data_IF_566323072523
#
_entry.id   IF_566323072523
#
_cell.length_a   1.000
_cell.length_b   1.000
_cell.length_c   1.000
_cell.angle_alpha   90.00
_cell.angle_beta   90.00
_cell.angle_gamma   90.00
#
_symmetry.space_group_name_H-M   'P 1'
#
loop_
_entity.id
_entity.type
_entity.pdbx_description
1 polymer ?
#
# COMPACT_ATOMS: atom_id res chain seq x y z
N UNK A 1 15.20 2.68 -22.54
CA UNK A 1 15.03 3.67 -20.95
C UNK A 1 16.51 3.40 -20.29
N UNK A 2 16.69 4.13 -19.76
CA UNK A 2 18.43 3.50 -19.10
C UNK A 2 17.76 3.43 -17.41
N UNK A 3 17.92 2.79 -16.49
CA UNK A 3 17.53 2.30 -15.13
C UNK A 3 18.25 3.48 -14.49
N UNK A 4 17.34 4.52 -13.63
CA UNK A 4 18.32 5.15 -12.29
C UNK A 4 18.70 5.00 -11.14
N UNK A 5 19.52 4.19 -10.29
CA UNK A 5 19.08 4.04 -9.07
C UNK A 5 20.23 4.87 -8.00
N UNK A 6 19.22 5.67 -6.84
CA UNK A 6 19.91 6.33 -6.28
C UNK A 6 19.78 6.21 -4.53
N UNK A 7 20.31 5.75 -4.04
CA UNK A 7 20.67 6.39 -2.42
C UNK A 7 21.04 7.33 -1.62
N UNK A 8 19.99 7.56 -0.75
CA UNK A 8 20.78 8.40 0.04
C UNK A 8 20.83 8.54 1.83
N UNK A 9 21.33 9.10 2.15
CA UNK A 9 21.14 9.20 3.89
C UNK A 9 21.61 10.25 4.64
N UNK A 10 20.69 11.24 5.64
CA UNK A 10 20.73 12.22 6.04
C UNK A 10 19.77 12.88 6.91
N UNK A 11 19.95 13.97 7.43
CA UNK A 11 19.13 14.71 8.21
C UNK A 11 17.98 15.10 7.09
N UNK A 12 16.37 15.16 7.61
CA UNK A 12 15.44 15.64 7.23
C UNK A 12 15.06 16.35 7.84
N UNK A 13 14.33 17.85 7.45
CA UNK A 13 13.51 18.61 8.68
C UNK A 13 11.54 17.99 8.29
N UNK A 14 11.52 17.98 9.76
CA UNK A 14 10.15 17.89 9.48
C UNK A 14 9.35 19.14 10.44
N UNK A 15 8.62 20.12 9.38
CA UNK A 15 8.14 21.43 9.76
C UNK A 15 6.81 21.14 11.15
N UNK A 16 6.05 19.54 11.05
CA UNK A 16 5.23 19.21 12.01
C UNK A 16 5.91 17.97 12.48
N UNK A 17 6.21 17.42 13.29
CA UNK A 17 6.67 16.13 13.94
C UNK A 17 5.05 15.28 14.42
N UNK A 18 5.27 14.06 13.78
CA UNK A 18 4.32 13.38 13.96
C UNK A 18 3.42 13.07 15.20
N UNK A 19 4.66 13.33 16.20
CA UNK A 19 4.34 13.51 17.62
C UNK A 19 4.79 14.03 18.66
N UNK A 20 4.60 14.03 20.17
CA UNK A 20 5.69 14.91 20.82
C UNK A 20 7.15 13.83 21.07
N UNK A 21 7.08 13.04 21.10
CA UNK A 21 8.86 12.20 20.66
C UNK A 21 9.08 11.77 19.56
N UNK A 22 8.79 12.47 18.73
CA UNK A 22 9.48 12.56 17.19
C UNK A 22 10.12 13.61 17.03
N UNK A 23 11.49 13.53 16.15
CA UNK A 23 12.60 14.19 16.44
C UNK A 23 11.89 15.04 14.94
N UNK A 24 12.66 16.58 15.04
CA UNK A 24 12.24 17.42 13.64
C UNK A 24 13.44 17.09 12.71
N UNK A 25 14.18 16.55 13.25
CA UNK A 25 15.62 16.24 12.36
C UNK A 25 15.72 14.99 12.58
N UNK A 26 15.27 13.99 11.96
CA UNK A 26 15.38 12.19 12.24
C UNK A 26 16.43 12.68 10.71
N UNK A 27 16.89 11.18 11.02
CA UNK A 27 17.94 10.72 10.04
C UNK A 27 16.98 9.45 9.24
N UNK A 28 17.09 10.13 7.78
CA UNK A 28 16.60 9.06 7.05
C UNK A 28 17.77 8.42 5.68
N UNK A 29 17.70 7.25 5.84
CA UNK A 29 17.65 6.63 4.94
C UNK A 29 17.12 5.99 3.49
N UNK A 30 17.67 5.89 2.08
CA UNK A 30 16.36 6.05 1.04
C UNK A 30 17.36 5.33 0.23
N UNK A 31 16.14 4.98 -1.18
CA UNK A 31 16.46 4.44 -2.09
C UNK A 31 15.27 4.89 -3.28
N UNK A 32 15.71 5.43 -4.50
CA UNK A 32 14.85 5.53 -5.53
C UNK A 32 15.18 5.16 -6.75
N UNK A 33 14.30 4.19 -7.91
CA UNK A 33 14.98 3.25 -8.86
C UNK A 33 13.40 4.54 -9.57
N UNK A 34 14.65 4.54 -10.97
CA UNK A 34 14.02 5.53 -12.07
C UNK A 34 14.14 4.79 -13.42
N UNK A 35 12.67 4.66 -14.41
CA UNK A 35 13.12 4.39 -15.44
C UNK A 35 12.05 2.90 -16.00
N UNK A 36 11.92 2.57 -15.19
CA UNK A 36 11.16 1.32 -15.35
C UNK A 36 9.49 0.96 -14.53
N UNK A 37 8.79 0.49 -15.38
CA UNK A 37 7.60 0.18 -14.50
C UNK A 37 7.44 -1.12 -14.47
N UNK A 38 8.51 -2.64 -14.74
CA UNK A 38 8.71 -3.44 -14.31
C UNK A 38 8.58 -3.95 -12.49
N UNK A 39 7.57 -4.81 -12.51
CA UNK A 39 7.29 -5.48 -11.01
C UNK A 39 8.64 -5.99 -10.56
N UNK A 40 9.80 -6.11 -11.42
CA UNK A 40 11.25 -6.55 -10.98
C UNK A 40 11.81 -5.29 -9.86
N UNK A 41 11.50 -4.23 -10.50
CA UNK A 41 11.66 -3.05 -9.07
C UNK A 41 11.19 -2.61 -8.64
N UNK A 42 10.01 -3.04 -8.03
CA UNK A 42 9.47 -2.64 -6.86
C UNK A 42 9.41 -4.24 -6.31
N UNK A 43 10.32 -5.12 -6.27
CA UNK A 43 10.70 -6.46 -5.72
C UNK A 43 11.73 -6.17 -4.76
N UNK A 44 12.98 -5.56 -5.71
CA UNK A 44 13.69 -4.95 -5.61
C UNK A 44 14.58 -4.23 -4.89
N UNK A 45 13.09 -3.08 -4.64
CA UNK A 45 12.77 -1.78 -3.32
C UNK A 45 12.66 -2.56 -1.99
N UNK A 46 12.11 -3.28 -2.08
CA UNK A 46 11.06 -3.89 -1.21
C UNK A 46 12.46 -5.33 -0.27
N UNK A 47 13.15 -5.51 -1.26
CA UNK A 47 14.54 -6.26 -0.85
C UNK A 47 15.53 -5.34 -0.41
N UNK A 48 15.70 -4.40 -0.97
CA UNK A 48 16.72 -2.96 -0.43
C UNK A 48 16.20 -2.91 1.30
N UNK A 49 14.87 -2.59 1.44
CA UNK A 49 14.20 -1.97 2.52
C UNK A 49 14.37 -3.08 3.88
N UNK A 50 14.28 -4.19 3.39
CA UNK A 50 13.90 -5.52 4.03
C UNK A 50 15.83 -6.09 4.59
N UNK A 51 16.87 -5.73 3.70
CA UNK A 51 17.85 -5.66 3.95
C UNK A 51 18.75 -4.98 4.90
N UNK A 52 18.13 -3.47 4.45
CA UNK A 52 18.21 -2.48 5.40
C UNK A 52 18.13 -2.98 7.19
N UNK A 53 17.18 -3.00 7.40
CA UNK A 53 16.17 -3.06 8.28
C UNK A 53 17.22 -4.55 9.26
N UNK A 54 17.51 -5.87 8.36
CA UNK A 54 18.15 -6.74 8.78
C UNK A 54 19.72 -6.58 9.44
N UNK A 55 20.68 -5.65 8.71
CA UNK A 55 21.70 -4.69 8.80
C UNK A 55 22.20 -4.17 9.83
N UNK A 56 20.75 -3.22 10.22
CA UNK A 56 20.37 -2.43 11.46
C UNK A 56 19.85 -3.29 12.75
N UNK A 57 20.19 -4.84 12.61
CA UNK A 57 19.91 -5.88 13.33
C UNK A 57 18.69 -5.57 14.18
N UNK A 58 17.80 -5.22 13.49
CA UNK A 58 15.91 -5.27 13.92
C UNK A 58 15.48 -6.12 13.45
N UNK A 59 14.51 -6.66 14.38
CA UNK A 59 13.97 -8.25 14.08
C UNK A 59 12.79 -7.83 14.71
N UNK A 60 11.99 -9.56 13.60
CA UNK A 60 10.77 -8.86 13.25
C UNK A 60 9.79 -7.86 13.11
N UNK A 61 10.65 -7.11 12.12
CA UNK A 61 10.25 -6.65 11.29
C UNK A 61 8.94 -6.95 10.27
N UNK A 62 7.70 -5.83 10.17
CA UNK A 62 6.78 -6.39 9.23
C UNK A 62 6.63 -5.72 7.88
N UNK A 63 6.64 -6.23 6.83
CA UNK A 63 6.75 -5.63 5.32
C UNK A 63 4.75 -5.61 5.22
N UNK A 64 4.48 -4.75 4.85
CA UNK A 64 3.20 -4.63 4.24
C UNK A 64 2.55 -3.87 3.04
N UNK A 65 2.24 -4.83 1.70
CA UNK A 65 2.48 -4.86 1.17
C UNK A 65 0.89 -4.43 0.49
N UNK A 66 0.65 -3.26 -0.17
CA UNK A 66 -0.67 -2.66 -1.05
C UNK A 66 -0.37 -2.24 -2.36
N UNK A 67 -1.43 -1.94 -3.32
CA UNK A 67 -1.64 -1.26 -4.77
C UNK A 67 -2.72 -0.04 -4.31
N UNK A 68 -1.86 0.75 -4.41
CA UNK A 68 -2.67 2.00 -5.05
C UNK A 68 -3.61 2.31 -6.53
N UNK A 69 -3.49 1.44 -7.19
CA UNK A 69 -3.94 1.13 -8.53
C UNK A 69 -5.62 1.13 -7.94
N UNK A 70 -5.77 0.30 -6.99
CA UNK A 70 -7.19 -0.18 -6.50
C UNK A 70 -8.09 0.83 -6.44
N UNK A 71 -7.61 0.97 -5.40
CA UNK A 71 -8.55 2.20 -4.50
C UNK A 71 -8.72 3.51 -5.84
N UNK A 72 -7.67 3.96 -6.64
CA UNK A 72 -7.42 4.99 -7.70
C UNK A 72 -8.68 4.33 -8.96
N UNK A 73 -8.56 2.81 -9.23
CA UNK A 73 -9.87 3.01 -10.49
C UNK A 73 -11.26 2.76 -9.62
N UNK A 74 -11.53 2.59 -8.08
CA UNK A 74 -12.98 2.98 -7.71
C UNK A 74 -13.04 4.02 -8.32
N UNK A 75 -12.32 5.28 -7.54
CA UNK A 75 -12.08 6.66 -7.61
C UNK A 75 -12.60 7.06 -9.19
N UNK A 76 -11.89 6.29 -9.97
CA UNK A 76 -12.28 6.75 -11.46
C UNK A 76 -13.66 6.22 -11.85
N UNK A 77 -14.03 5.16 -11.35
CA UNK A 77 -15.49 4.37 -12.00
C UNK A 77 -16.68 5.53 -10.86
N UNK A 78 -16.13 6.33 -10.21
CA UNK A 78 -17.52 7.16 -9.54
C UNK A 78 -16.76 8.67 -9.25
N UNK A 79 -17.92 9.12 -10.08
CA UNK A 79 -17.74 11.05 -10.29
C UNK A 79 -17.51 11.29 -8.42
N UNK A 80 -18.06 11.04 -7.82
CA UNK A 80 -18.11 11.58 -5.98
C UNK A 80 -17.23 10.68 -5.59
N UNK A 81 -16.21 10.05 -6.14
CA UNK A 81 -15.37 9.15 -5.44
C UNK A 81 -13.88 10.01 -5.98
N UNK A 82 -14.27 10.35 -7.25
CA UNK A 82 -13.31 11.01 -7.83
C UNK A 82 -13.33 12.51 -7.32
N UNK A 83 -13.98 13.10 -7.24
CA UNK A 83 -14.29 14.74 -6.91
C UNK A 83 -13.51 14.80 -5.24
N UNK A 84 -13.54 13.54 -4.66
CA UNK A 84 -13.36 13.33 -3.20
C UNK A 84 -11.57 12.47 -2.30
N UNK A 85 -11.26 11.85 -3.48
CA UNK A 85 -10.54 10.60 -3.34
C UNK A 85 -9.42 11.07 -2.02
N UNK A 86 -8.97 12.38 -1.93
CA UNK A 86 -8.44 12.57 -0.90
C UNK A 86 -8.90 12.50 0.47
N UNK A 87 -10.30 12.75 0.61
CA UNK A 87 -11.08 12.10 1.71
C UNK A 87 -11.24 11.05 1.73
N UNK A 88 -11.93 9.91 1.09
CA UNK A 88 -11.52 8.90 1.03
C UNK A 88 -10.47 8.14 1.86
N UNK A 89 -9.21 8.70 1.22
CA UNK A 89 -8.23 8.20 1.22
C UNK A 89 -7.97 8.42 3.21
N UNK A 90 -8.59 9.70 3.36
CA UNK A 90 -8.03 9.90 4.82
C UNK A 90 -8.72 8.87 5.89
N UNK A 91 -10.24 8.89 5.15
CA UNK A 91 -10.52 7.77 5.84
C UNK A 91 -10.59 6.60 6.33
N UNK A 92 -10.09 6.19 5.57
CA UNK A 92 -9.24 4.52 5.18
C UNK A 92 -8.00 4.60 5.79
N UNK A 93 -7.53 5.32 5.40
CA UNK A 93 -6.39 5.49 6.54
C UNK A 93 -6.47 5.46 7.93
N UNK A 94 -7.45 6.47 8.62
CA UNK A 94 -7.72 6.57 9.44
C UNK A 94 -8.81 5.09 10.46
N UNK A 95 -8.84 4.53 9.57
CA UNK A 95 -10.06 3.30 9.77
C UNK A 95 -11.22 3.95 10.66
N UNK A 96 -11.66 5.35 9.69
CA UNK A 96 -13.12 5.88 10.53
C UNK A 96 -14.06 5.61 9.90
N UNK A 97 -14.59 4.45 10.48
CA UNK A 97 -15.90 3.76 9.77
C UNK A 97 -16.78 4.74 9.99
N UNK A 98 -17.31 5.27 10.88
CA UNK A 98 -18.30 6.02 11.42
C UNK A 98 -18.42 7.58 9.98
N UNK A 99 -17.15 7.83 9.88
CA UNK A 99 -16.93 8.93 8.76
C UNK A 99 -16.83 8.71 7.34
N UNK A 100 -16.46 7.39 6.95
CA UNK A 100 -16.85 6.52 5.97
C UNK A 100 -18.41 6.41 5.92
N UNK A 101 -18.97 5.77 6.34
CA UNK A 101 -20.35 5.41 6.22
C UNK A 101 -20.91 7.02 5.97
N UNK A 102 -21.19 7.45 6.51
CA UNK A 102 -21.45 8.99 6.19
C UNK A 102 -20.99 9.59 4.49
N UNK A 103 -19.96 9.08 4.64
CA UNK A 103 -19.10 9.56 3.09
C UNK A 103 -20.18 8.81 2.22
N UNK A 104 -19.97 7.10 2.46
CA UNK A 104 -20.39 6.65 1.09
C UNK A 104 -21.96 6.84 0.76
N UNK A 105 -22.69 7.39 1.98
CA UNK A 105 -24.31 7.88 1.65
C UNK A 105 -24.22 8.75 0.28
N UNK A 106 -23.30 9.27 -0.18
CA UNK A 106 -23.35 10.54 -1.30
C UNK A 106 -22.39 9.72 -2.31
N UNK A 107 -22.00 7.95 -2.41
CA UNK A 107 -21.69 7.47 -3.54
C UNK A 107 -22.36 6.93 -3.88
N UNK A 108 -22.12 5.84 -5.11
CA UNK A 108 -23.39 4.80 -5.74
C UNK A 108 -23.00 3.84 -5.03
N UNK A 109 -24.12 2.75 -5.16
CA UNK A 109 -24.32 1.71 -4.18
C UNK A 109 -23.02 0.76 -4.58
N UNK A 110 -22.75 0.46 -5.59
CA UNK A 110 -21.48 -0.42 -5.97
C UNK A 110 -20.55 -0.03 -5.63
N UNK A 111 -20.25 1.11 -5.70
CA UNK A 111 -19.24 1.85 -5.56
C UNK A 111 -19.02 2.11 -3.62
N UNK A 112 -20.03 2.46 -2.95
CA UNK A 112 -20.00 1.69 -1.76
C UNK A 112 -19.67 0.86 -1.00
N UNK A 113 -20.06 -0.39 -1.75
CA UNK A 113 -19.67 -1.67 -0.97
C UNK A 113 -18.00 -2.07 -1.33
N UNK A 114 -18.15 -1.68 -2.40
CA UNK A 114 -16.53 -1.65 -3.17
C UNK A 114 -15.67 -1.09 -1.73
N UNK A 115 -15.35 0.43 -1.97
CA UNK A 115 -14.90 0.47 -0.86
C UNK A 115 -15.20 0.44 0.26
N UNK A 116 -16.19 0.45 1.33
CA UNK A 116 -16.45 -0.29 2.21
C UNK A 116 -15.49 -1.99 2.12
N UNK A 117 -15.68 -2.96 1.05
CA UNK A 117 -14.91 -4.06 1.61
C UNK A 117 -13.27 -3.46 1.96
N UNK A 118 -13.13 -2.64 1.30
CA UNK A 118 -11.57 -2.40 1.76
C UNK A 118 -10.90 -2.52 3.17
N UNK A 119 -11.90 -2.10 3.84
CA UNK A 119 -11.54 -1.92 5.12
C UNK A 119 -11.25 -3.63 5.74
N UNK A 120 -11.82 -4.70 5.04
CA UNK A 120 -11.53 -5.87 5.67
C UNK A 120 -10.54 -6.87 4.58
N UNK A 121 -10.18 -5.93 3.64
CA UNK A 121 -9.27 -6.64 3.07
C UNK A 121 -7.72 -6.27 3.40
N UNK A 122 -7.55 -7.13 4.06
CA UNK A 122 -5.87 -6.77 4.98
C UNK A 122 -6.45 -8.47 5.34
N UNK A 123 -4.09 -8.76 5.03
CA UNK A 123 -4.04 -10.39 5.84
C UNK A 123 -3.60 -10.24 7.47
N UNK A 124 -3.62 -11.56 7.63
CA UNK A 124 -3.10 -11.80 8.89
C UNK A 124 -1.56 -10.91 9.09
N UNK A 125 -0.71 -11.43 10.53
CA UNK A 125 0.47 -10.19 10.62
C UNK A 125 1.47 -11.61 10.01
N UNK A 126 1.24 -12.93 9.61
CA UNK A 126 1.82 -13.95 9.23
C UNK A 126 2.13 -14.27 7.70
N UNK A 127 1.16 -13.66 6.91
CA UNK A 127 1.02 -13.83 5.66
C UNK A 127 -0.79 -14.73 5.59
N UNK A 128 -1.15 -14.02 4.49
CA UNK A 128 -3.01 -14.25 4.29
C UNK A 128 -2.52 -14.90 2.75
N UNK A 129 -2.97 -16.22 3.41
CA UNK A 129 -3.23 -16.26 1.75
C UNK A 129 -4.74 -16.34 0.95
N UNK A 130 -5.40 -15.52 1.53
CA UNK A 130 -6.42 -15.79 0.81
C UNK A 130 -7.17 -13.73 0.82
N UNK A 131 -6.37 -12.70 1.17
CA UNK A 131 -6.80 -11.17 1.47
C UNK A 131 -7.02 -11.37 -0.55
N UNK A 132 -5.98 -11.60 -1.40
CA UNK A 132 -6.17 -11.22 -2.75
C UNK A 132 -7.37 -12.29 -3.54
N UNK A 133 -7.55 -13.15 -3.21
CA UNK A 133 -8.57 -14.30 -3.51
C UNK A 133 -10.21 -13.65 -3.02
N UNK A 134 -10.18 -13.03 -1.98
CA UNK A 134 -11.35 -12.27 -1.29
C UNK A 134 -11.79 -11.08 -2.14
N UNK A 135 -10.68 -10.33 -2.42
CA UNK A 135 -10.33 -8.57 -3.34
C UNK A 135 -11.41 -9.33 -4.66
N UNK A 136 -10.57 -10.11 -5.14
CA UNK A 136 -11.25 -10.47 -6.88
C UNK A 136 -12.57 -10.71 -6.19
N UNK A 137 -13.15 -11.65 -5.70
CA UNK A 137 -14.52 -11.52 -5.24
C UNK A 137 -15.61 -10.58 -4.85
N UNK A 138 -14.86 -9.47 -4.20
CA UNK A 138 -15.92 -8.41 -3.48
C UNK A 138 -15.67 -7.37 -4.29
N UNK A 139 -14.25 -7.17 -4.77
CA UNK A 139 -14.17 -6.16 -5.91
C UNK A 139 -14.81 -5.67 -7.37
N UNK A 140 -15.61 -4.67 -7.88
CA UNK A 140 -15.75 -4.72 -9.10
C UNK A 140 -14.94 -5.20 -10.15
N UNK A 141 -15.67 -5.94 -10.99
CA UNK A 141 -14.71 -6.44 -12.51
C UNK A 141 -14.10 -5.34 -13.06
N UNK A 142 -13.55 -4.52 -12.73
CA UNK A 142 -12.85 -3.60 -13.27
C UNK A 142 -11.20 -3.88 -14.02
N UNK A 143 -10.79 -3.42 -15.26
CA UNK A 143 -9.43 -4.11 -15.78
C UNK A 143 -8.82 -3.32 -15.01
N UNK A 144 -8.38 -2.27 -14.69
CA UNK A 144 -7.12 -2.03 -13.45
C UNK A 144 -7.17 -2.37 -12.33
N UNK A 145 -8.21 -3.24 -11.81
CA UNK A 145 -8.38 -3.59 -10.48
C UNK A 145 -8.03 -4.80 -10.87
N UNK A 146 -8.22 -5.87 -11.91
CA UNK A 146 -7.36 -7.07 -12.27
C UNK A 146 -5.87 -7.08 -12.64
N UNK A 147 -5.29 -6.16 -13.08
CA UNK A 147 -4.45 -5.69 -13.47
C UNK A 147 -3.55 -5.48 -11.61
N UNK A 148 -4.24 -4.69 -10.87
CA UNK A 148 -3.06 -4.42 -9.89
C UNK A 148 -3.44 -5.53 -8.59
N UNK A 149 -4.02 -6.51 -9.04
CA UNK A 149 -4.01 -7.60 -8.15
C UNK A 149 -3.37 -8.55 -8.50
N UNK A 150 -3.08 -8.88 -9.77
CA UNK A 150 -2.33 -9.50 -10.59
C UNK A 150 -0.52 -9.50 -10.11
N UNK A 151 -0.73 -8.06 -10.22
CA UNK A 151 0.89 -7.50 -9.74
C UNK A 151 1.14 -7.83 -8.06
N UNK A 152 -0.06 -7.40 -7.36
CA UNK A 152 0.36 -8.05 -6.03
C UNK A 152 0.56 -9.19 -5.68
N UNK A 153 -0.36 -9.73 -6.50
CA UNK A 153 0.00 -11.94 -6.61
C UNK A 153 1.23 -12.26 -6.74
N UNK A 154 1.95 -11.28 -7.59
CA UNK A 154 3.35 -11.54 -8.39
C UNK A 154 4.51 -11.74 -7.06
N UNK A 155 4.21 -10.06 -6.61
CA UNK A 155 5.37 -9.59 -5.58
C UNK A 155 5.26 -10.30 -4.71
N UNK A 156 3.82 -10.51 -4.28
CA UNK A 156 3.68 -11.31 -3.00
C UNK A 156 4.30 -12.83 -3.09
N UNK A 157 4.07 -13.40 -4.46
CA UNK A 157 5.01 -15.13 -4.59
C UNK A 157 5.94 -14.85 -4.85
N UNK A 158 6.64 -13.45 -5.17
CA UNK A 158 8.07 -13.07 -4.55
C UNK A 158 8.73 -13.13 -3.75
N UNK A 159 7.78 -12.35 -2.81
CA UNK A 159 8.61 -12.48 -1.00
C UNK A 159 8.33 -13.71 -0.81
N UNK A 160 7.41 -14.57 -1.02
CA UNK A 160 7.06 -15.81 -0.38
C UNK A 160 8.45 -16.22 -0.37
N UNK A 161 9.29 -16.56 -1.05
CA UNK A 161 10.68 -17.10 -0.80
C UNK A 161 12.01 -16.35 -0.11
N UNK A 162 11.39 -15.07 0.15
CA UNK A 162 12.38 -14.64 1.31
C UNK A 162 12.09 -14.62 2.64
N UNK A 163 12.71 -15.69 3.18
CA UNK A 163 12.42 -16.30 4.66
C UNK A 163 13.63 -15.22 5.93
N UNK A 164 13.53 -14.05 5.48
CA UNK A 164 13.96 -13.19 6.50
C UNK A 164 13.12 -12.32 7.39
N UNK A 165 11.48 -12.00 7.01
CA UNK A 165 11.02 -11.15 6.95
C UNK A 165 9.32 -11.82 7.33
N UNK A 166 8.55 -11.10 8.27
CA UNK A 166 6.92 -11.22 8.16
C UNK A 166 6.38 -10.05 7.34
N UNK A 167 5.85 -10.86 6.07
CA UNK A 167 5.09 -9.80 5.75
C UNK A 167 3.31 -10.13 5.56
N UNK A 168 2.32 -8.83 4.85
CA UNK A 168 1.48 -9.20 4.67
C UNK A 168 0.53 -8.42 3.60
N UNK A 169 -0.49 -8.81 3.41
CA UNK A 169 -0.99 -8.23 2.67
C UNK A 169 -2.02 -7.65 2.73
N UNK A 170 -2.20 -6.00 1.78
CA UNK A 170 -3.52 -4.98 2.33
C UNK A 170 -4.01 -4.63 1.00
N UNK A 171 -5.51 -4.74 0.42
CA UNK A 171 -5.88 -4.43 -0.36
C UNK A 171 -6.08 -2.39 -0.61
#
# INVERSE_FOLDING_TARGET
DLISKYCYSGSVLHTLPESIFSSREPIQLGCEIFGSQNIDIDVEAQEIALLSLSLLGIKGSRLDVTHRGILRALCESDIMLQEKESEVVNLLKAKDEAGLEKFLELVRKDSAIAVKSLLNLHGEPFGDDGVISRARSSLPDLPKIKIALNELEEITTRLKNHKKCNWSVSV
#
